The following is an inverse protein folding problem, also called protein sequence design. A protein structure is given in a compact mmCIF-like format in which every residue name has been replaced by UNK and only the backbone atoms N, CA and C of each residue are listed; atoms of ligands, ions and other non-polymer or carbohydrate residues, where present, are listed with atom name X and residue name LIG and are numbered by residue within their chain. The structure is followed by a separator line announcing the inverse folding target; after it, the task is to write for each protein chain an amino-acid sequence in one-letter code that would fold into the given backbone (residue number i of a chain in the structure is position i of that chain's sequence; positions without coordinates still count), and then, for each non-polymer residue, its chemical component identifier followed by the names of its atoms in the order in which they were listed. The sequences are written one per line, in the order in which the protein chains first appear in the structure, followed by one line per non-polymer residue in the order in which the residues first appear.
data_IF_572648834902
#
_entry.id   IF_572648834902
#
_cell.length_a   1.000
_cell.length_b   1.000
_cell.length_c   1.000
_cell.angle_alpha   90.00
_cell.angle_beta   90.00
_cell.angle_gamma   90.00
#
_symmetry.space_group_name_H-M   'P 1'
#
loop_
_entity.id
_entity.type
_entity.pdbx_description
1 polymer ?
#
# COMPACT_ATOMS: atom_id res chain seq x y z
N UNK A 1 -12.88 -14.49 -39.20
CA UNK A 1 -12.97 -13.15 -38.27
C UNK A 1 -11.75 -12.23 -38.53
N UNK A 2 -11.61 -11.17 -38.85
CA UNK A 2 -10.60 -10.07 -39.67
C UNK A 2 -10.95 -9.15 -38.35
N UNK A 3 -9.33 -8.38 -38.41
CA UNK A 3 -9.50 -7.11 -36.87
C UNK A 3 -10.39 -6.08 -37.45
N UNK A 4 -11.21 -5.39 -38.36
CA UNK A 4 -11.86 -4.56 -39.02
C UNK A 4 -13.28 -5.02 -38.65
N UNK A 5 -13.58 -6.20 -38.68
CA UNK A 5 -14.81 -7.39 -37.94
C UNK A 5 -15.29 -6.91 -36.53
N UNK A 6 -13.77 -6.73 -35.84
CA UNK A 6 -14.05 -6.74 -34.46
C UNK A 6 -14.27 -5.33 -34.02
N UNK A 7 -13.64 -4.50 -34.69
CA UNK A 7 -13.52 -2.95 -34.63
C UNK A 7 -14.97 -2.29 -34.91
N UNK A 8 -15.35 -2.71 -35.81
CA UNK A 8 -16.99 -2.42 -36.51
C UNK A 8 -18.21 -2.94 -34.94
N UNK A 9 -17.38 -4.10 -34.66
CA UNK A 9 -18.36 -4.70 -33.34
C UNK A 9 -17.96 -3.82 -32.06
N UNK A 10 -17.33 -3.80 -32.14
CA UNK A 10 -16.44 -2.83 -30.86
C UNK A 10 -17.24 -1.50 -31.13
N UNK A 11 -17.41 -0.59 -31.95
CA UNK A 11 -17.82 0.61 -32.41
C UNK A 11 -19.54 0.20 -32.07
N UNK A 12 -20.26 -0.45 -32.81
CA UNK A 12 -21.52 -0.85 -32.41
C UNK A 12 -22.16 -0.59 -30.73
N UNK A 13 -21.00 -0.93 -30.16
CA UNK A 13 -21.62 -0.90 -28.72
C UNK A 13 -20.85 0.26 -27.67
N UNK A 14 -20.31 0.92 -28.32
CA UNK A 14 -19.68 2.32 -27.56
C UNK A 14 -20.34 3.18 -28.10
N UNK A 15 -21.88 3.35 -29.29
CA UNK A 15 -22.91 4.00 -29.05
C UNK A 15 -24.05 4.41 -28.29
N UNK A 16 -24.15 3.36 -27.10
CA UNK A 16 -24.88 3.16 -25.74
C UNK A 16 -23.85 4.39 -24.97
N UNK A 17 -24.60 5.70 -24.62
CA UNK A 17 -24.24 6.34 -23.38
C UNK A 17 -24.31 5.09 -22.38
N UNK A 18 -23.33 4.52 -21.61
CA UNK A 18 -23.54 3.94 -20.28
C UNK A 18 -23.60 4.97 -19.36
N UNK A 19 -25.44 5.28 -19.03
CA UNK A 19 -25.94 6.00 -18.09
C UNK A 19 -25.12 5.34 -16.73
N UNK A 20 -23.89 5.67 -16.38
CA UNK A 20 -23.15 5.40 -15.19
C UNK A 20 -24.01 6.79 -14.68
N UNK A 21 -24.97 5.76 -13.51
CA UNK A 21 -26.00 5.89 -12.62
C UNK A 21 -24.87 6.77 -11.98
N UNK A 22 -24.81 8.43 -11.74
CA UNK A 22 -24.11 8.72 -10.49
C UNK A 22 -25.34 9.04 -9.42
N UNK A 23 -25.73 8.17 -8.86
CA UNK A 23 -26.67 7.92 -7.82
C UNK A 23 -25.90 8.37 -6.55
N UNK A 24 -26.02 10.01 -6.32
CA UNK A 24 -25.76 10.64 -5.24
C UNK A 24 -26.17 9.85 -3.96
N UNK A 25 -26.86 9.55 -3.22
CA UNK A 25 -27.09 8.13 -2.17
C UNK A 25 -25.69 7.18 -2.52
N UNK A 26 -25.42 6.19 -3.02
CA UNK A 26 -24.19 5.46 -3.17
C UNK A 26 -23.02 6.59 -2.97
N UNK A 27 -22.84 7.23 -3.38
CA UNK A 27 -21.55 8.13 -3.02
C UNK A 27 -21.39 8.53 -1.31
N UNK A 28 -22.78 9.07 -1.05
CA UNK A 28 -22.98 9.40 0.47
C UNK A 28 -22.61 8.04 1.64
N UNK A 29 -23.43 7.01 0.97
CA UNK A 29 -22.69 5.81 1.86
C UNK A 29 -21.19 5.18 1.60
N UNK A 30 -20.49 5.24 0.31
CA UNK A 30 -19.29 4.98 0.62
C UNK A 30 -18.49 6.25 1.25
N UNK A 31 -18.96 7.28 1.26
CA UNK A 31 -18.33 8.09 2.00
C UNK A 31 -18.31 8.13 3.65
N UNK A 32 -19.23 7.81 4.23
CA UNK A 32 -20.35 6.97 5.34
C UNK A 32 -18.91 5.99 5.77
N UNK A 33 -19.00 4.97 4.95
CA UNK A 33 -18.25 3.65 5.50
C UNK A 33 -17.14 4.03 5.37
N UNK A 34 -16.28 5.06 4.52
CA UNK A 34 -14.80 5.36 4.59
C UNK A 34 -14.36 5.99 6.04
N UNK A 35 -15.56 6.95 6.30
CA UNK A 35 -15.53 7.68 7.78
C UNK A 35 -15.24 6.73 8.83
N UNK A 36 -16.00 6.00 8.62
CA UNK A 36 -15.95 4.86 9.60
C UNK A 36 -14.70 3.62 9.64
N UNK A 37 -14.62 3.50 8.83
CA UNK A 37 -12.98 2.60 8.31
C UNK A 37 -11.76 3.82 8.94
N UNK A 38 -11.90 4.80 8.39
CA UNK A 38 -10.51 5.92 9.28
C UNK A 38 -10.85 5.69 10.42
N UNK A 39 -12.06 6.15 11.17
CA UNK A 39 -12.26 6.00 12.77
C UNK A 39 -11.99 4.57 13.76
N UNK A 40 -11.92 3.25 13.06
CA UNK A 40 -11.91 2.42 13.28
C UNK A 40 -10.57 1.99 13.29
N UNK A 41 -9.57 2.11 12.32
CA UNK A 41 -8.50 2.19 11.54
C UNK A 41 -7.40 3.01 13.06
N UNK A 42 -8.03 3.94 13.41
CA UNK A 42 -7.52 5.28 13.86
C UNK A 42 -7.64 4.57 15.75
N UNK A 43 -8.76 4.13 16.16
CA UNK A 43 -8.81 2.87 17.29
C UNK A 43 -7.96 1.86 16.99
N UNK A 44 -7.76 0.79 16.34
CA UNK A 44 -6.81 -0.16 16.04
C UNK A 44 -5.31 0.36 15.94
N UNK A 45 -4.98 1.17 15.37
CA UNK A 45 -3.60 1.83 14.95
C UNK A 45 -3.36 2.22 16.29
N UNK A 46 -4.27 3.28 17.43
CA UNK A 46 -3.48 3.03 19.10
C UNK A 46 -3.74 1.56 19.69
N UNK A 47 -4.33 0.81 18.96
CA UNK A 47 -4.34 -0.21 20.01
C UNK A 47 -3.13 -1.06 19.52
N UNK A 48 -2.43 -1.12 18.62
CA UNK A 48 -1.42 -1.69 18.07
C UNK A 48 -0.30 -0.87 18.27
N UNK A 49 -0.17 0.19 18.23
CA UNK A 49 1.14 1.19 19.02
C UNK A 49 1.17 0.68 20.66
N UNK A 50 0.25 0.88 21.70
CA UNK A 50 0.17 0.26 23.06
C UNK A 50 0.71 -1.23 23.19
N UNK A 51 0.64 -1.69 21.73
CA UNK A 51 0.66 -3.35 21.96
C UNK A 51 2.14 -3.71 21.56
N UNK A 52 2.64 -2.78 20.22
CA UNK A 52 4.23 -3.36 19.54
C UNK A 52 4.16 -1.79 18.85
N UNK A 53 5.33 -0.96 19.24
CA UNK A 53 5.34 0.09 18.31
C UNK A 53 6.22 -0.05 17.06
N UNK A 54 6.95 -1.68 17.02
CA UNK A 54 7.31 -2.37 15.86
C UNK A 54 6.23 -2.02 14.68
N UNK A 55 4.64 -2.87 15.46
CA UNK A 55 4.13 -3.69 14.37
C UNK A 55 3.23 -1.96 13.60
N UNK A 56 3.44 -0.96 14.45
CA UNK A 56 2.87 0.18 13.99
C UNK A 56 3.84 0.80 13.08
N UNK A 57 4.95 0.91 13.60
CA UNK A 57 6.02 1.22 12.25
C UNK A 57 6.00 0.38 10.92
N UNK A 58 5.62 -1.32 11.20
CA UNK A 58 5.60 -1.65 9.80
C UNK A 58 4.65 -1.14 8.96
N UNK A 59 3.22 -0.45 9.32
CA UNK A 59 2.18 -0.28 9.12
C UNK A 59 2.33 1.16 8.13
N UNK A 60 3.01 2.33 8.99
CA UNK A 60 3.64 3.42 8.44
C UNK A 60 4.72 3.14 7.20
N UNK A 61 5.41 2.41 7.50
CA UNK A 61 6.38 1.92 6.27
C UNK A 61 5.40 1.57 4.96
N UNK A 62 5.16 0.73 5.37
CA UNK A 62 4.01 -0.36 4.04
C UNK A 62 2.86 0.72 4.00
N UNK A 63 2.50 2.33 4.30
CA UNK A 63 2.15 3.16 3.30
C UNK A 63 2.54 4.18 2.62
N UNK A 64 3.89 3.85 2.90
CA UNK A 64 5.09 4.28 1.48
C UNK A 64 5.43 3.48 0.36
N UNK A 65 5.03 2.61 0.15
CA UNK A 65 4.83 1.51 -0.71
C UNK A 65 3.85 1.08 -1.39
N UNK A 66 4.29 -0.05 -2.63
CA UNK A 66 2.86 -0.40 -3.34
C UNK A 66 2.67 -1.41 -1.77
N UNK A 67 0.93 -1.78 -2.17
CA UNK A 67 0.63 -1.72 -0.79
C UNK A 67 0.08 -3.67 -0.94
N UNK A 68 0.44 -3.92 -2.17
CA UNK A 68 0.82 -5.42 -2.62
C UNK A 68 2.07 -6.57 -2.91
N UNK A 69 1.98 -7.47 -1.45
CA UNK A 69 3.37 -8.02 -2.14
C UNK A 69 5.05 -7.44 -1.25
N UNK A 70 4.26 -7.33 -0.02
CA UNK A 70 5.35 -6.24 1.30
C UNK A 70 6.64 -7.23 1.28
N UNK A 71 7.70 -7.30 1.00
CA UNK A 71 8.47 -8.28 1.58
C UNK A 71 8.84 -8.13 3.27
N UNK A 72 8.75 -9.02 3.51
CA UNK A 72 9.02 -9.24 5.28
C UNK A 72 10.72 -9.27 5.79
N UNK A 73 11.68 -9.31 4.16
CA UNK A 73 12.73 -8.77 4.41
C UNK A 73 12.75 -7.33 4.55
N UNK A 74 11.95 -6.38 4.23
CA UNK A 74 11.99 -4.99 4.09
C UNK A 74 11.40 -4.52 5.14
N UNK A 75 10.95 -5.46 6.34
CA UNK A 75 10.25 -5.05 7.52
C UNK A 75 11.43 -5.57 8.48
N UNK A 76 11.94 -3.87 9.11
CA UNK A 76 13.36 -4.44 10.00
C UNK A 76 12.97 -4.63 11.36
N UNK A 77 13.31 -5.81 11.93
CA UNK A 77 13.37 -6.12 13.00
C UNK A 77 14.80 -6.70 13.52
N UNK A 78 14.94 -6.23 15.18
CA UNK A 78 15.72 -7.02 16.34
C UNK A 78 15.95 -8.35 15.99
N UNK A 79 15.07 -9.59 15.52
CA UNK A 79 14.63 -10.20 15.32
C UNK A 79 14.20 -11.48 14.32
N UNK A 80 14.09 -12.06 14.12
CA UNK A 80 12.90 -13.31 13.20
C UNK A 80 11.72 -13.28 13.86
N UNK A 81 12.09 -13.07 15.05
CA UNK A 81 11.55 -13.66 16.56
C UNK A 81 10.49 -12.20 16.16
N UNK A 82 10.91 -11.24 16.50
CA UNK A 82 10.38 -10.11 16.63
C UNK A 82 9.31 -9.49 15.69
N UNK A 83 10.36 -10.12 14.49
CA UNK A 83 9.00 -9.67 13.35
C UNK A 83 8.06 -10.21 13.17
N UNK A 84 7.89 -11.47 13.35
CA UNK A 84 6.83 -12.80 13.49
C UNK A 84 6.02 -12.18 14.69
N UNK A 85 6.35 -11.98 15.74
CA UNK A 85 5.35 -11.26 16.96
C UNK A 85 4.91 -9.68 16.50
N UNK A 86 5.72 -8.86 15.63
CA UNK A 86 4.95 -7.84 15.19
C UNK A 86 3.70 -7.90 13.96
N UNK A 87 4.23 -8.87 13.41
CA UNK A 87 3.04 -9.64 12.31
C UNK A 87 1.66 -10.00 12.97
N UNK A 88 1.51 -10.63 13.75
CA UNK A 88 0.62 -11.52 14.70
C UNK A 88 -0.19 -10.00 15.48
N UNK A 89 0.56 -9.45 15.60
CA UNK A 89 -0.04 -8.05 16.64
C UNK A 89 -0.88 -7.47 15.27
N UNK A 90 -0.83 -7.52 13.89
CA UNK A 90 -1.21 -6.62 12.89
C UNK A 90 -2.34 -7.54 12.35
N UNK A 91 -1.93 -8.87 12.54
CA UNK A 91 -3.06 -10.00 12.20
C UNK A 91 -4.04 -10.04 12.88
N UNK A 92 -3.83 -10.03 14.31
CA UNK A 92 -5.12 -10.19 15.10
C UNK A 92 -5.93 -8.91 14.82
N UNK A 93 -5.73 -8.02 14.41
CA UNK A 93 -6.60 -6.76 14.34
C UNK A 93 -6.86 -6.31 12.85
N UNK A 94 -6.47 -7.49 11.92
CA UNK A 94 -7.13 -7.69 10.45
C UNK A 94 -6.50 -6.15 9.71
N UNK A 95 -5.62 -6.03 9.76
CA UNK A 95 -4.89 -4.62 8.99
C UNK A 95 -4.13 -4.71 8.04
N UNK A 96 -3.60 -6.54 7.58
CA UNK A 96 -2.67 -7.15 6.74
C UNK A 96 -3.68 -8.55 6.56
N UNK A 97 -2.69 -8.75 5.46
CA UNK A 97 -3.08 -10.33 4.73
C UNK A 97 -1.64 -10.86 4.94
N UNK A 98 -1.22 -11.92 5.67
CA UNK A 98 -0.37 -12.39 5.02
C UNK A 98 -0.17 -13.86 4.17
N UNK A 99 1.19 -13.31 3.03
CA UNK A 99 1.11 -14.35 2.11
C UNK A 99 2.78 -15.29 2.61
N UNK A 100 2.48 -16.06 3.31
CA UNK A 100 3.40 -17.32 4.19
C UNK A 100 4.56 -18.13 2.38
N UNK A 101 3.43 -18.23 1.86
CA UNK A 101 4.28 -18.74 0.44
C UNK A 101 5.49 -18.39 0.40
N UNK A 102 5.29 -16.57 -0.34
CA UNK A 102 5.66 -15.53 -0.84
C UNK A 102 6.94 -14.71 -0.07
N UNK A 103 6.83 -15.32 1.82
CA UNK A 103 7.20 -14.73 2.35
C UNK A 103 7.12 -12.93 2.34
N UNK A 104 5.73 -12.67 2.61
CA UNK A 104 5.23 -11.20 1.78
C UNK A 104 4.08 -11.13 3.03
N UNK A 105 3.54 -9.73 2.99
CA UNK A 105 1.87 -9.37 3.59
C UNK A 105 1.70 -8.17 2.17
N UNK A 106 0.20 -8.53 2.43
CA UNK A 106 -0.35 -6.82 1.95
C UNK A 106 -1.30 -6.16 2.85
N UNK A 107 -1.34 -5.15 2.26
CA UNK A 107 -2.01 -4.11 3.10
C UNK A 107 -3.63 -3.65 2.31
N UNK A 108 -4.29 -3.93 3.37
CA UNK A 108 -5.69 -3.43 2.67
C UNK A 108 -5.83 -1.63 2.21
N UNK A 109 -6.36 -2.18 1.03
CA UNK A 109 -6.61 -0.33 0.23
C UNK A 109 -6.98 0.84 0.93
N UNK A 110 -8.21 0.31 1.43
CA UNK A 110 -8.73 1.34 2.24
C UNK A 110 -7.89 1.91 3.74
N UNK A 111 -7.12 0.68 4.16
CA UNK A 111 -6.13 1.34 5.39
C UNK A 111 -4.89 1.85 4.97
N UNK A 112 -4.49 1.76 3.57
CA UNK A 112 -2.92 1.95 2.93
C UNK A 112 -3.40 3.52 3.16
N UNK A 113 -4.79 3.64 2.08
CA UNK A 113 -5.39 5.38 2.28
C UNK A 113 -5.41 6.05 3.12
N UNK A 114 -6.10 5.89 3.90
CA UNK A 114 -5.77 6.31 5.42
C UNK A 114 -4.76 6.77 6.29
N UNK A 115 -3.59 5.83 6.27
CA UNK A 115 -2.55 5.74 6.86
C UNK A 115 -1.71 6.86 6.36
N UNK A 116 -1.66 6.73 5.06
CA UNK A 116 -1.12 7.90 3.79
C UNK A 116 -1.12 9.30 4.28
N UNK A 117 -3.08 9.96 4.02
CA UNK A 117 -3.50 10.70 5.29
C UNK A 117 -3.34 10.92 6.49
N UNK A 118 -2.90 10.11 6.92
CA UNK A 118 -2.90 10.27 8.66
C UNK A 118 -1.42 11.10 8.61
N UNK A 119 -0.59 10.27 7.73
CA UNK A 119 0.64 10.77 7.63
C UNK A 119 1.10 12.11 7.21
N UNK A 120 0.21 12.27 6.36
CA UNK A 120 0.47 14.14 5.09
C UNK A 120 -0.10 14.57 6.41
N UNK A 121 -0.86 14.81 7.47
CA UNK A 121 -1.85 15.65 7.91
C UNK A 121 -0.90 15.23 9.60
N UNK A 122 -0.38 14.60 9.67
CA UNK A 122 1.10 14.96 10.66
C UNK A 122 2.13 15.39 10.52
N UNK A 123 2.62 15.69 8.97
CA UNK A 123 3.62 15.96 8.72
C UNK A 123 4.82 14.93 8.46
N UNK A 124 4.82 14.02 8.83
CA UNK A 124 5.49 12.81 8.62
C UNK A 124 5.95 11.58 7.44
N UNK A 125 4.74 12.23 6.42
CA UNK A 125 4.64 11.18 5.32
C UNK A 125 6.35 10.97 5.00
N UNK A 126 6.91 12.15 4.18
CA UNK A 126 8.32 12.48 3.48
C UNK A 126 8.99 11.79 5.02
N UNK A 127 9.48 11.53 5.83
CA UNK A 127 10.16 10.96 6.89
C UNK A 127 9.86 9.18 6.55
N UNK A 128 8.66 8.86 6.49
CA UNK A 128 8.45 7.65 6.46
C UNK A 128 8.79 7.26 4.96
N UNK A 129 8.27 7.69 3.83
CA UNK A 129 8.79 7.53 2.50
C UNK A 129 10.54 7.59 2.29
N UNK A 130 11.22 8.16 3.09
CA UNK A 130 12.89 8.33 3.26
C UNK A 130 13.43 7.22 3.81
N UNK A 131 12.77 6.62 4.75
CA UNK A 131 12.79 5.85 5.64
C UNK A 131 12.56 4.21 4.80
N UNK A 132 11.47 4.08 4.04
CA UNK A 132 11.11 3.57 3.10
C UNK A 132 11.91 2.94 1.63
N UNK A 133 12.56 4.24 1.60
CA UNK A 133 13.40 4.21 -0.20
C UNK A 133 14.93 3.35 0.86
N UNK A 134 15.41 4.33 2.10
CA UNK A 134 16.68 3.46 2.92
C UNK A 134 16.41 1.60 2.74
N UNK A 135 15.38 1.18 3.26
CA UNK A 135 15.58 -0.53 3.45
C UNK A 135 15.08 -0.44 1.99
N UNK A 136 14.36 -0.25 1.39
CA UNK A 136 14.36 -0.84 -0.38
C UNK A 136 15.97 -0.71 -0.66
N UNK A 137 16.87 0.19 -0.90
CA UNK A 137 18.11 0.38 -1.14
C UNK A 137 18.97 -0.93 -0.61
N UNK A 138 18.84 -0.73 0.86
CA UNK A 138 19.83 -2.16 1.29
C UNK A 138 18.93 -3.53 0.81
N UNK A 139 17.66 -3.74 0.62
CA UNK A 139 17.11 -5.11 -0.02
C UNK A 139 17.03 -5.31 -1.67
N UNK A 140 18.10 -3.97 -1.65
CA UNK A 140 18.01 -4.09 -3.49
C UNK A 140 19.26 -4.85 -3.84
N UNK A 141 18.57 -6.22 -4.83
CA UNK A 141 19.84 -6.81 -5.21
C UNK A 141 20.82 -6.11 -5.84
N UNK A 142 22.13 -6.59 -5.68
CA UNK A 142 22.93 -6.38 -6.93
C UNK A 142 22.11 -6.72 -8.49
N UNK A 143 23.31 -6.67 -9.40
CA UNK A 143 23.61 -6.87 -10.55
C UNK A 143 23.45 -8.51 -10.96
N UNK A 144 23.30 -9.15 -10.03
CA UNK A 144 23.80 -10.76 -9.81
C UNK A 144 22.12 -11.56 -10.03
N UNK A 145 22.08 -12.19 -11.34
CA UNK A 145 20.92 -12.86 -12.39
C UNK A 145 20.49 -13.90 -11.14
N UNK A 146 20.76 -13.97 -10.70
CA UNK A 146 20.06 -14.97 -9.28
C UNK A 146 18.77 -14.21 -8.43
N UNK A 147 19.23 -13.57 -8.51
CA UNK A 147 18.38 -12.15 -7.63
C UNK A 147 16.89 -11.59 -8.11
N UNK A 148 17.29 -11.71 -9.59
CA UNK A 148 16.12 -11.15 -10.52
C UNK A 148 14.44 -11.62 -10.49
N UNK A 149 14.23 -12.45 -9.38
CA UNK A 149 12.84 -12.70 -8.72
C UNK A 149 12.57 -11.71 -7.69
N UNK A 150 13.66 -11.37 -6.80
CA UNK A 150 13.67 -10.34 -5.94
C UNK A 150 13.42 -9.17 -6.51
N UNK A 151 14.29 -8.56 -7.57
CA UNK A 151 13.56 -7.35 -8.10
C UNK A 151 12.96 -6.92 -8.40
N UNK A 152 12.38 -8.52 -9.52
CA UNK A 152 10.83 -8.25 -9.96
C UNK A 152 9.29 -7.24 -9.16
N UNK A 153 10.17 -8.27 -7.86
CA UNK A 153 9.25 -8.08 -6.53
C UNK A 153 9.23 -6.51 -5.75
N UNK A 154 10.32 -6.37 -5.83
CA UNK A 154 10.97 -4.78 -5.06
C UNK A 154 10.69 -3.86 -6.00
N UNK A 155 10.91 -3.65 -7.59
CA UNK A 155 10.28 -2.60 -8.25
C UNK A 155 9.37 -1.95 -8.26
N UNK A 156 7.56 -2.47 -8.25
CA UNK A 156 6.88 -1.88 -7.86
C UNK A 156 6.62 -0.85 -6.48
N UNK A 157 7.37 -1.12 -5.50
CA UNK A 157 7.30 -0.55 -3.78
C UNK A 157 8.30 0.53 -4.13
N UNK A 158 9.51 0.77 -5.24
CA UNK A 158 10.63 1.49 -5.35
C UNK A 158 10.15 2.60 -5.97
N UNK A 159 9.26 2.67 -7.43
CA UNK A 159 8.31 3.19 -7.99
C UNK A 159 7.53 4.06 -7.51
N UNK A 160 7.07 3.29 -6.39
CA UNK A 160 5.64 4.09 -5.29
C UNK A 160 6.50 4.73 -4.55
N UNK A 161 7.30 4.26 -3.72
CA UNK A 161 8.27 5.57 -3.22
C UNK A 161 8.53 6.70 -3.41
N UNK A 162 9.23 6.03 -4.80
CA UNK A 162 10.03 7.62 -5.80
C UNK A 162 8.49 8.48 -5.66
N UNK A 163 7.67 8.06 -6.75
CA UNK A 163 6.56 8.44 -7.06
C UNK A 163 5.87 10.10 -5.58
N UNK A 164 6.46 9.27 -4.43
CA UNK A 164 5.83 9.96 -3.61
C UNK A 164 6.73 11.31 -2.87
N UNK A 165 8.26 11.06 -3.30
CA UNK A 165 9.55 12.28 -3.20
C UNK A 165 9.47 13.36 -3.95
N UNK A 166 8.86 12.58 -5.16
CA UNK A 166 8.95 13.52 -6.47
C UNK A 166 7.63 14.75 -6.40
N UNK A 167 6.51 14.17 -5.62
CA UNK A 167 5.20 15.06 -5.33
C UNK A 167 5.23 16.81 -4.58
N UNK A 168 6.33 15.98 -3.75
CA UNK A 168 6.29 17.64 -3.17
C UNK A 168 7.32 18.53 -3.28
N UNK A 169 7.95 18.15 -4.06
CA UNK A 169 9.50 19.18 -4.49
C UNK A 169 8.64 20.59 -5.50
N UNK A 170 6.94 19.96 -6.25
CA UNK A 170 6.45 20.93 -7.06
C UNK A 170 5.78 22.08 -6.29
N UNK A 171 5.30 21.98 -4.75
CA UNK A 171 4.69 22.98 -4.30
C UNK A 171 5.27 23.46 -3.20
N UNK A 172 6.89 24.10 -4.12
CA UNK A 172 7.71 24.69 -3.37
C UNK A 172 8.24 25.70 -4.57
N UNK A 173 7.59 26.78 -5.34
CA UNK A 173 7.61 27.71 -5.95
C UNK A 173 6.80 28.73 -5.71
#
# INVERSE_FOLDING_TARGET
MTVQQYQAQLAKHQQAPLEYSDDPSLKLQESGLRKTVVATLSLSLSQVRQSSAVAADYLFLAACVERKDILLDLLEAASPQAREDAIKVLDRYALITRRPAESALDLHCLIHDALQKRLQAQGRFRQWTERAITQLLKEFPGNDHSKRSKWRRLLPHVQCALSHNCTDDDNRK
#
